data_IF_715713627802
#
_entry.id   IF_715713627802
#
_cell.length_a   1.000
_cell.length_b   1.000
_cell.length_c   1.000
_cell.angle_alpha   90.00
_cell.angle_beta   90.00
_cell.angle_gamma   90.00
#
_symmetry.space_group_name_H-M   'P 1'
#
loop_
_entity.id
_entity.type
_entity.pdbx_description
1 polymer ?
#
# COMPACT_ATOMS: atom_id res chain seq x y z
N UNK A 1 20.70 0.22 15.58
CA UNK A 1 19.83 -0.96 16.00
C UNK A 1 18.55 -0.42 16.58
N UNK A 2 17.35 -0.83 16.13
CA UNK A 2 16.29 -0.86 17.00
C UNK A 2 15.73 -2.45 17.41
N UNK A 3 14.74 -2.91 18.51
CA UNK A 3 14.48 -3.76 19.61
C UNK A 3 13.47 -3.66 19.88
N UNK A 4 12.82 -5.01 19.46
CA UNK A 4 11.09 -5.78 19.88
C UNK A 4 11.62 -6.15 21.06
N UNK A 5 10.13 -5.68 22.16
CA UNK A 5 10.95 -5.96 23.27
C UNK A 5 9.39 -6.31 23.99
N UNK A 6 8.95 -6.62 24.94
CA UNK A 6 8.02 -6.59 25.91
C UNK A 6 8.93 -7.49 27.50
N UNK A 7 8.61 -5.80 28.21
CA UNK A 7 9.74 -5.74 29.30
C UNK A 7 10.93 -6.41 29.15
N UNK A 8 11.41 -6.89 30.16
CA UNK A 8 12.80 -7.61 30.24
C UNK A 8 12.89 -8.87 28.71
N UNK A 9 11.53 -9.33 28.25
CA UNK A 9 11.94 -10.05 26.88
C UNK A 9 12.01 -9.56 25.47
N UNK A 10 13.46 -10.03 24.76
CA UNK A 10 14.01 -9.32 23.51
C UNK A 10 13.26 -10.36 22.54
N UNK A 11 12.54 -10.18 21.38
CA UNK A 11 12.45 -11.01 20.79
C UNK A 11 13.13 -10.81 19.62
N UNK A 12 13.54 -9.68 19.13
CA UNK A 12 14.28 -8.67 17.53
C UNK A 12 15.18 -8.31 18.35
N UNK A 13 16.58 -7.85 17.68
CA UNK A 13 17.43 -6.77 17.61
C UNK A 13 18.06 -6.80 15.77
N UNK A 14 17.28 -5.51 15.01
CA UNK A 14 17.67 -5.22 13.84
C UNK A 14 17.96 -3.73 13.65
N UNK A 15 18.97 -3.65 12.63
CA UNK A 15 19.57 -2.42 12.10
C UNK A 15 17.70 -1.71 11.91
N UNK A 16 17.60 -0.32 12.05
CA UNK A 16 16.39 0.54 12.01
C UNK A 16 16.47 0.55 10.68
N UNK A 17 16.92 0.22 9.48
CA UNK A 17 16.40 0.94 8.22
C UNK A 17 15.94 -0.91 7.69
N UNK A 18 16.24 -1.53 7.96
CA UNK A 18 15.67 -3.32 7.85
C UNK A 18 14.39 -3.03 8.52
N UNK A 19 14.23 -3.12 9.87
CA UNK A 19 12.60 -3.00 10.08
C UNK A 19 11.57 -2.10 9.73
N UNK A 20 12.25 -0.59 9.41
CA UNK A 20 11.35 0.35 8.26
C UNK A 20 11.28 -0.10 7.19
N UNK A 21 12.39 -1.11 6.26
CA UNK A 21 11.94 -1.48 4.57
C UNK A 21 10.86 -2.95 5.05
N UNK A 22 10.94 -3.60 5.94
CA UNK A 22 10.33 -4.41 6.31
C UNK A 22 8.91 -3.87 6.54
N UNK A 23 8.50 -3.25 7.50
CA UNK A 23 7.37 -2.67 8.27
C UNK A 23 6.87 -2.08 6.48
N UNK A 24 7.50 -1.25 5.81
CA UNK A 24 6.69 -1.10 4.19
C UNK A 24 6.40 -1.87 3.42
N UNK A 25 7.09 -3.41 3.69
CA UNK A 25 7.39 -4.33 2.50
C UNK A 25 5.57 -5.10 2.62
N UNK A 26 5.39 -4.86 4.32
CA UNK A 26 4.46 -5.57 4.56
C UNK A 26 3.13 -4.70 4.53
N UNK A 27 3.38 -3.69 4.22
CA UNK A 27 1.83 -2.19 3.83
C UNK A 27 1.61 -2.56 3.01
N UNK A 28 2.59 -2.62 1.60
CA UNK A 28 2.53 -2.84 0.23
C UNK A 28 1.62 -3.93 -0.13
N UNK A 29 2.49 -5.47 0.97
CA UNK A 29 1.71 -6.93 0.44
C UNK A 29 0.27 -6.84 0.50
N UNK A 30 -0.21 -6.37 1.94
CA UNK A 30 -1.17 -6.37 2.72
C UNK A 30 -2.47 -5.48 1.78
N UNK A 31 -2.11 -4.58 0.58
CA UNK A 31 -2.98 -3.24 0.15
C UNK A 31 -2.64 -4.13 -0.87
N UNK A 32 -2.43 -4.99 -2.00
CA UNK A 32 -2.43 -5.78 -2.92
C UNK A 32 -3.20 -7.11 -2.43
N UNK A 33 -3.16 -7.75 -1.25
CA UNK A 33 -4.17 -8.74 -0.64
C UNK A 33 -5.26 -7.83 -1.39
N UNK A 34 -5.53 -6.49 -0.01
CA UNK A 34 -7.14 -5.91 -0.32
C UNK A 34 -7.56 -5.81 -1.38
N UNK A 35 -6.52 -5.87 -2.10
CA UNK A 35 -7.01 -5.11 -3.72
C UNK A 35 -7.80 -6.23 -5.05
N UNK A 36 -7.39 -7.27 -4.29
CA UNK A 36 -7.94 -8.64 -4.97
C UNK A 36 -8.83 -9.03 -4.37
N UNK A 37 -9.48 -8.53 -2.90
CA UNK A 37 -10.77 -8.27 -2.10
C UNK A 37 -11.59 -7.74 -3.23
N UNK A 38 -11.31 -6.58 -2.83
CA UNK A 38 -12.35 -5.39 -4.18
C UNK A 38 -12.35 -5.87 -5.00
N UNK A 39 -11.52 -6.59 -6.31
CA UNK A 39 -11.37 -7.28 -6.85
C UNK A 39 -12.37 -8.03 -7.04
N UNK A 40 -12.34 -9.23 -6.17
CA UNK A 40 -13.58 -10.07 -6.43
C UNK A 40 -14.95 -10.29 -6.11
N UNK A 41 -15.07 -8.95 -4.67
CA UNK A 41 -16.41 -8.22 -4.17
C UNK A 41 -16.79 -7.40 -5.57
N UNK A 42 -16.39 -7.10 -7.18
CA UNK A 42 -16.69 -6.05 -7.72
C UNK A 42 -16.96 -5.02 -7.06
N UNK A 43 -15.80 -4.71 -6.33
CA UNK A 43 -15.89 -3.06 -5.96
C UNK A 43 -14.41 -2.50 -6.27
N UNK A 44 -14.93 -1.01 -6.42
CA UNK A 44 -14.16 0.20 -7.69
C UNK A 44 -12.58 -0.22 -6.44
N UNK A 45 -11.90 -0.85 -7.32
CA UNK A 45 -9.86 -0.82 -7.03
C UNK A 45 -9.79 0.49 -6.36
N UNK A 46 -8.74 1.35 -5.60
CA UNK A 46 -8.13 2.81 -5.66
C UNK A 46 -6.69 2.59 -6.30
N UNK A 47 -6.77 3.81 -6.75
CA UNK A 47 -5.55 4.03 -7.46
C UNK A 47 -4.08 4.07 -5.84
N UNK A 48 -3.38 2.99 -6.61
CA UNK A 48 -2.39 2.54 -5.83
C UNK A 48 -1.02 3.36 -6.33
N UNK A 49 -0.99 3.86 -7.35
CA UNK A 49 0.32 4.94 -7.59
C UNK A 49 -0.05 5.67 -9.16
N UNK A 50 -1.02 6.26 -8.78
CA UNK A 50 -1.63 6.88 -10.17
C UNK A 50 -3.13 6.38 -9.94
N UNK A 51 -4.26 6.85 -11.01
CA UNK A 51 -5.28 5.93 -11.33
C UNK A 51 -5.48 4.51 -11.42
N UNK A 52 -6.11 3.35 -10.79
CA UNK A 52 -6.24 2.25 -10.84
C UNK A 52 -7.06 2.20 -12.62
N UNK A 53 -7.39 0.56 -12.67
CA UNK A 53 -8.13 0.76 -14.34
C UNK A 53 -9.77 1.33 -13.72
N UNK A 54 -10.31 1.26 -12.55
CA UNK A 54 -11.25 2.09 -12.57
C UNK A 54 -11.72 3.29 -12.50
N UNK A 55 -10.42 4.04 -12.18
CA UNK A 55 -10.37 5.33 -12.24
C UNK A 55 -9.67 5.46 -13.50
N UNK A 56 -9.13 5.32 -14.33
CA UNK A 56 -8.92 6.05 -15.57
C UNK A 56 -9.89 7.03 -16.37
N UNK A 57 -10.89 6.84 -16.28
CA UNK A 57 -11.87 7.62 -17.00
C UNK A 57 -12.07 9.31 -16.70
N UNK A 58 -11.84 9.13 -15.14
CA UNK A 58 -12.02 10.34 -14.47
C UNK A 58 -10.70 11.33 -14.69
N UNK A 59 -9.41 11.23 -15.47
CA UNK A 59 -8.53 11.60 -15.76
C UNK A 59 -8.09 12.18 -17.38
N UNK A 60 -8.94 10.98 -18.25
CA UNK A 60 -9.51 11.65 -19.68
C UNK A 60 -10.30 12.86 -19.54
N UNK A 61 -11.20 13.77 -18.75
CA UNK A 61 -12.17 14.40 -18.92
C UNK A 61 -11.82 15.21 -18.44
N UNK A 62 -10.52 15.75 -18.27
CA UNK A 62 -10.13 17.19 -17.58
C UNK A 62 -8.97 17.65 -18.79
N UNK A 63 -9.03 17.30 -19.93
CA UNK A 63 -8.24 17.62 -21.09
C UNK A 63 -9.20 18.02 -22.12
N UNK A 64 -9.98 18.06 -22.10
CA UNK A 64 -11.28 18.23 -23.13
C UNK A 64 -11.84 19.55 -23.52
N UNK A 65 -11.78 20.45 -22.38
CA UNK A 65 -12.29 21.51 -22.38
C UNK A 65 -11.63 22.92 -22.47
N UNK A 66 -10.26 22.47 -23.12
CA UNK A 66 -9.93 23.69 -23.61
C UNK A 66 -9.84 23.92 -25.30
N UNK A 67 -10.97 24.57 -25.31
CA UNK A 67 -11.06 25.07 -27.32
C UNK A 67 -12.16 25.90 -27.02
#
# INVERSE_FOLDING_TARGET
>A
EWTLRNGDAIYDVSPKSEVIRMTFCQIVHHRAQLGVFLRLLDVPIPGSYGPSADEMHMFEGTVAEEV
#
